data_IF_950003095070
#
_entry.id   IF_950003095070
#
_cell.length_a   1.000
_cell.length_b   1.000
_cell.length_c   1.000
_cell.angle_alpha   90.00
_cell.angle_beta   90.00
_cell.angle_gamma   90.00
#
_symmetry.space_group_name_H-M   'P 1'
#
loop_
_entity.id
_entity.type
_entity.pdbx_description
1 polymer ?
#
# COMPACT_ATOMS: atom_id res chain seq x y z
N UNK A 1 14.01 -0.97 3.76
CA UNK A 1 15.22 -0.03 3.13
C UNK A 1 16.58 -0.36 2.64
N UNK A 2 16.80 -0.39 1.05
CA UNK A 2 18.04 -1.19 0.60
C UNK A 2 18.81 0.00 0.98
N UNK A 3 18.88 1.26 1.04
CA UNK A 3 19.94 2.67 1.75
C UNK A 3 20.18 2.88 3.29
N UNK A 4 21.39 2.39 3.87
CA UNK A 4 20.99 3.09 4.98
C UNK A 4 21.55 4.31 5.22
N UNK A 5 22.16 5.09 4.51
CA UNK A 5 22.30 5.89 4.31
C UNK A 5 21.08 6.59 4.68
N UNK A 6 20.23 6.42 3.40
CA UNK A 6 18.41 7.22 3.90
C UNK A 6 18.21 7.43 5.27
N UNK A 7 18.41 6.47 5.69
CA UNK A 7 17.66 5.91 7.61
C UNK A 7 18.58 7.03 8.17
N UNK A 8 19.62 7.26 7.90
CA UNK A 8 20.88 7.77 8.80
C UNK A 8 20.17 9.39 8.42
N UNK A 9 20.40 9.74 6.85
CA UNK A 9 19.91 11.21 6.87
C UNK A 9 18.22 11.68 7.62
N UNK A 10 17.23 10.21 7.53
CA UNK A 10 16.04 10.68 7.77
C UNK A 10 16.52 10.96 9.58
N UNK A 11 17.14 9.80 10.39
CA UNK A 11 17.29 10.02 11.70
C UNK A 11 17.46 11.43 11.94
N UNK A 12 18.55 12.16 11.31
CA UNK A 12 19.42 13.29 12.01
C UNK A 12 18.39 14.79 11.04
N UNK A 13 17.51 14.61 9.85
CA UNK A 13 17.05 16.10 9.22
C UNK A 13 15.58 15.73 9.55
N UNK A 14 14.59 14.92 9.37
CA UNK A 14 13.75 14.69 9.18
C UNK A 14 13.31 13.85 11.04
N UNK A 15 13.77 14.08 12.03
CA UNK A 15 12.87 13.69 13.18
C UNK A 15 11.31 13.63 13.30
N UNK A 16 11.15 14.71 12.93
CA UNK A 16 9.01 14.55 12.93
C UNK A 16 8.53 14.00 11.98
N UNK A 17 8.94 13.07 11.41
CA UNK A 17 8.24 12.04 10.11
C UNK A 17 8.45 11.00 10.55
N UNK A 18 9.56 10.71 11.25
CA UNK A 18 9.77 9.32 11.95
C UNK A 18 8.83 9.07 12.96
N UNK A 19 8.71 10.40 14.16
CA UNK A 19 7.86 10.55 15.27
C UNK A 19 8.85 9.62 15.96
N UNK A 20 10.04 9.03 16.53
CA UNK A 20 10.49 8.26 17.37
C UNK A 20 10.13 6.64 17.18
N UNK A 21 9.89 6.46 15.74
CA UNK A 21 9.67 4.97 15.64
C UNK A 21 10.85 4.49 15.63
N UNK A 22 12.05 4.46 15.43
CA UNK A 22 13.24 4.08 15.48
C UNK A 22 13.48 3.50 16.33
N UNK A 23 13.08 4.12 17.65
CA UNK A 23 13.34 4.08 18.76
C UNK A 23 11.79 3.10 19.90
N UNK A 24 11.33 2.64 18.57
CA UNK A 24 10.18 2.17 19.34
C UNK A 24 10.58 0.37 19.25
N UNK A 25 10.38 -0.28 20.15
CA UNK A 25 10.91 -1.64 20.26
C UNK A 25 9.90 -2.55 19.53
N UNK A 26 8.85 -2.36 19.14
CA UNK A 26 8.10 -3.54 18.16
C UNK A 26 8.79 -3.20 16.80
N UNK A 27 9.60 -1.78 16.55
CA UNK A 27 10.55 -1.49 15.26
C UNK A 27 11.51 -2.65 14.57
N UNK A 28 11.25 -3.08 13.41
CA UNK A 28 12.68 -3.81 13.20
C UNK A 28 12.91 -3.53 12.02
N UNK A 29 13.91 -2.62 11.53
CA UNK A 29 14.71 -2.55 10.74
C UNK A 29 15.59 -3.29 10.24
N UNK A 30 15.43 -3.50 8.48
CA UNK A 30 16.31 -4.63 7.90
C UNK A 30 16.64 -3.35 6.38
N UNK A 31 17.92 -3.80 6.49
CA UNK A 31 18.30 -2.92 5.52
C UNK A 31 18.75 -3.91 4.59
N UNK A 32 18.02 -4.16 3.60
CA UNK A 32 17.87 -5.36 2.36
C UNK A 32 17.35 -4.45 1.31
N UNK A 33 17.50 -5.20 -0.21
CA UNK A 33 16.55 -5.38 -1.25
C UNK A 33 15.07 -5.93 -0.94
N UNK A 34 13.92 -5.34 -0.89
CA UNK A 34 12.80 -5.48 -0.46
C UNK A 34 12.53 -6.71 -1.67
N UNK A 35 12.51 -7.11 -3.24
CA UNK A 35 12.37 -8.27 -3.57
C UNK A 35 13.21 -9.55 -3.11
N UNK A 36 14.69 -9.19 -2.43
CA UNK A 36 15.89 -10.01 -1.97
C UNK A 36 14.82 -10.89 -0.46
N UNK A 37 14.29 -9.84 0.32
CA UNK A 37 13.84 -10.09 1.51
C UNK A 37 12.77 -10.78 1.47
N UNK A 38 11.85 -10.17 0.28
CA UNK A 38 10.46 -11.09 0.42
C UNK A 38 10.56 -12.55 -0.36
N UNK A 39 11.67 -13.16 -1.09
CA UNK A 39 12.25 -13.97 -1.46
C UNK A 39 12.69 -14.91 -0.44
N UNK A 40 13.28 -14.26 0.36
CA UNK A 40 14.38 -15.90 1.47
C UNK A 40 13.76 -15.54 2.65
N UNK A 41 13.02 -14.70 2.98
CA UNK A 41 11.86 -14.16 4.35
C UNK A 41 11.34 -15.62 4.56
N UNK A 42 11.25 -16.69 5.59
CA UNK A 42 10.31 -17.36 6.40
C UNK A 42 9.35 -16.30 7.24
N UNK A 43 9.48 -15.68 7.53
CA UNK A 43 8.49 -14.53 8.27
C UNK A 43 6.78 -14.05 7.74
N UNK A 44 5.85 -14.19 8.06
CA UNK A 44 4.59 -13.86 7.05
C UNK A 44 4.21 -12.64 8.23
N UNK A 45 3.23 -11.86 7.61
CA UNK A 45 2.78 -11.10 7.95
C UNK A 45 1.07 -10.89 7.61
N UNK A 46 0.41 -9.86 8.65
CA UNK A 46 -1.17 -9.85 8.55
C UNK A 46 -1.45 -8.49 7.36
N UNK A 47 -0.28 -7.38 7.14
CA UNK A 47 0.05 -6.48 6.51
C UNK A 47 1.54 -6.20 5.59
N UNK A 48 1.43 -6.14 4.28
CA UNK A 48 2.41 -5.48 3.93
C UNK A 48 2.32 -4.11 2.78
N UNK A 49 2.99 -3.17 3.24
CA UNK A 49 2.58 -2.03 2.21
C UNK A 49 3.87 -1.58 1.95
N UNK A 50 3.90 -1.57 0.15
CA UNK A 50 4.92 -1.19 -0.73
C UNK A 50 4.89 -0.02 -1.13
N UNK A 51 5.61 0.69 -0.14
CA UNK A 51 6.05 2.21 -0.59
C UNK A 51 6.89 2.41 -1.04
N UNK A 52 7.17 2.62 -2.42
CA UNK A 52 7.94 3.05 -2.70
C UNK A 52 8.07 4.44 -4.63
N UNK A 53 9.04 4.48 -4.95
CA UNK A 53 9.11 4.96 -6.31
C UNK A 53 8.22 4.81 -7.60
N UNK A 54 8.40 5.76 -8.14
CA UNK A 54 7.41 5.02 -9.07
C UNK A 54 7.93 3.64 -10.12
N UNK A 55 7.32 3.35 -10.69
CA UNK A 55 7.99 1.62 -11.86
C UNK A 55 9.20 2.53 -12.77
N UNK A 56 9.94 3.20 -12.37
CA UNK A 56 10.89 3.95 -13.14
C UNK A 56 12.62 3.58 -12.41
N UNK A 57 13.53 2.96 -13.38
CA UNK A 57 14.77 2.55 -12.32
C UNK A 57 14.60 1.53 -11.84
N UNK A 58 15.44 1.69 -10.57
CA UNK A 58 15.84 0.70 -9.72
C UNK A 58 14.04 0.47 -9.16
N UNK A 59 13.65 1.26 -8.95
CA UNK A 59 12.23 1.40 -8.48
C UNK A 59 10.95 -0.42 -9.09
N UNK A 60 11.47 -0.49 -10.73
CA UNK A 60 10.54 -0.78 -11.47
C UNK A 60 10.66 -2.29 -11.09
N UNK A 61 11.48 -3.18 -10.07
CA UNK A 61 11.32 -4.74 -9.96
C UNK A 61 10.67 -4.57 -8.52
N UNK A 62 9.91 -3.71 -7.84
CA UNK A 62 8.67 -3.95 -6.95
C UNK A 62 7.45 -3.64 -7.59
N UNK A 63 7.13 -3.46 -8.63
CA UNK A 63 6.03 -2.99 -9.91
C UNK A 63 6.09 -4.93 -10.53
N UNK A 64 6.74 -5.67 -10.37
CA UNK A 64 6.84 -7.28 -11.31
C UNK A 64 6.23 -8.26 -10.42
N UNK A 65 5.38 -9.04 -11.47
CA UNK A 65 4.68 -10.17 -11.00
C UNK A 65 5.01 -11.34 -9.77
N UNK A 66 6.61 -10.95 -10.47
CA UNK A 66 7.30 -12.08 -8.91
C UNK A 66 7.62 -12.02 -7.60
N UNK A 67 7.39 -10.27 -7.86
CA UNK A 67 7.54 -9.49 -6.44
C UNK A 67 6.24 -9.31 -5.97
N UNK A 68 5.24 -9.23 -6.86
CA UNK A 68 3.65 -9.27 -6.08
C UNK A 68 3.32 -11.20 -5.75
N UNK A 69 4.41 -12.15 -6.21
CA UNK A 69 3.94 -13.40 -5.97
C UNK A 69 4.49 -13.81 -4.44
N UNK A 70 5.88 -13.01 -4.29
CA UNK A 70 6.67 -13.16 -2.92
C UNK A 70 5.88 -12.56 -2.33
N UNK A 71 5.28 -11.41 -2.12
CA UNK A 71 4.42 -10.68 -0.80
C UNK A 71 3.38 -11.45 -1.05
N UNK A 72 2.80 -12.13 -1.93
CA UNK A 72 1.09 -12.78 -1.34
C UNK A 72 1.90 -13.92 -1.01
N UNK A 73 3.31 -14.95 -0.91
CA UNK A 73 3.68 -15.74 -0.13
C UNK A 73 3.84 -15.43 0.96
N UNK A 74 4.23 -14.46 1.55
CA UNK A 74 4.88 -13.64 2.83
C UNK A 74 3.69 -13.47 3.64
N UNK A 75 2.17 -13.30 3.13
CA UNK A 75 1.37 -12.79 3.75
C UNK A 75 0.47 -14.22 4.56
N UNK A 76 -0.38 -13.93 5.80
CA UNK A 76 -0.72 -14.83 6.67
C UNK A 76 -2.08 -14.88 5.80
N UNK A 77 -2.86 -16.05 5.80
CA UNK A 77 -4.50 -16.56 5.79
C UNK A 77 -5.27 -15.33 5.75
N UNK A 78 -5.85 -14.29 4.48
CA UNK A 78 -6.61 -13.35 4.98
C UNK A 78 -5.82 -11.92 5.25
N UNK A 79 -4.57 -11.92 4.98
CA UNK A 79 -3.58 -10.86 5.07
C UNK A 79 -4.36 -9.66 3.90
N UNK A 80 -3.32 -8.69 4.45
CA UNK A 80 -3.17 -7.39 2.78
C UNK A 80 -2.55 -6.99 2.33
N UNK A 81 -1.96 -6.90 0.95
CA UNK A 81 -1.38 -6.15 0.21
C UNK A 81 -1.57 -4.84 -0.59
N UNK A 82 -0.97 -3.85 0.24
CA UNK A 82 -1.13 -2.48 -0.31
C UNK A 82 0.05 -1.85 -1.09
N UNK A 83 0.07 -1.61 -2.42
CA UNK A 83 1.12 -0.65 -2.63
C UNK A 83 0.29 0.85 -3.77
N UNK A 84 2.23 1.93 -3.48
CA UNK A 84 1.48 2.95 -3.99
C UNK A 84 1.43 2.71 -5.39
N UNK A 85 0.87 3.27 -6.21
CA UNK A 85 0.45 3.57 -7.36
C UNK A 85 -0.12 4.82 -8.47
N UNK A 86 1.02 6.47 -7.63
CA UNK A 86 1.01 7.13 -8.52
C UNK A 86 -0.08 7.67 -8.54
N UNK A 87 -0.41 8.68 -9.63
CA UNK A 87 -1.55 9.88 -9.20
C UNK A 87 -2.31 9.61 -11.05
N UNK A 88 -3.59 8.81 -10.17
CA UNK A 88 -4.43 8.31 -11.09
C UNK A 88 -4.74 8.75 -12.58
N UNK A 89 -4.94 9.91 -12.32
CA UNK A 89 -5.18 11.28 -13.46
C UNK A 89 -3.88 11.49 -14.70
N UNK A 90 -2.93 11.15 -14.24
CA UNK A 90 -1.78 11.24 -14.74
C UNK A 90 -0.97 10.31 -15.01
N UNK A 91 -1.20 8.56 -14.30
CA UNK A 91 -0.56 7.81 -14.45
C UNK A 91 -1.76 6.53 -14.31
N UNK A 92 -2.65 6.44 -14.83
CA UNK A 92 -3.58 5.12 -15.02
C UNK A 92 -3.37 4.06 -15.34
N UNK A 93 -2.38 4.01 -16.53
CA UNK A 93 -1.20 2.62 -16.56
C UNK A 93 -0.85 2.11 -15.12
N UNK A 94 -0.24 2.50 -14.68
CA UNK A 94 0.20 2.04 -13.61
C UNK A 94 -0.27 1.45 -12.56
N UNK A 95 -2.11 1.90 -12.55
CA UNK A 95 -2.66 1.56 -11.96
C UNK A 95 -3.82 0.10 -12.76
N UNK A 96 -4.03 -0.15 -13.84
CA UNK A 96 -4.12 -0.63 -14.55
C UNK A 96 -3.33 -1.90 -14.60
N UNK A 97 -2.04 -1.75 -14.81
CA UNK A 97 -0.87 -3.00 -14.99
C UNK A 97 -0.72 -3.56 -13.79
N UNK A 98 -0.87 -2.69 -12.25
CA UNK A 98 -0.94 -3.30 -10.92
C UNK A 98 -2.00 -4.26 -10.94
N UNK A 99 -3.04 -3.84 -11.54
CA UNK A 99 -3.92 -4.51 -11.34
C UNK A 99 -4.53 -5.75 -11.77
N UNK A 100 -3.87 -5.69 -13.07
CA UNK A 100 -3.77 -7.45 -14.20
C UNK A 100 -2.75 -7.83 -13.69
N UNK A 101 -1.49 -7.67 -12.71
CA UNK A 101 -0.56 -8.67 -11.99
C UNK A 101 -1.34 -9.11 -10.89
N UNK A 102 -1.48 -8.14 -9.96
CA UNK A 102 -2.50 -8.76 -8.67
C UNK A 102 -3.01 -9.14 -8.62
N UNK A 103 -4.23 -9.06 -9.86
CA UNK A 103 -5.61 -10.39 -9.82
C UNK A 103 -5.20 -11.78 -10.36
N UNK A 104 -3.94 -12.08 -10.42
CA UNK A 104 -3.39 -13.20 -10.28
C UNK A 104 -3.34 -14.11 -9.14
N UNK A 105 -2.56 -13.14 -8.17
CA UNK A 105 -2.38 -14.13 -7.01
C UNK A 105 -3.62 -13.45 -5.69
N UNK A 106 -3.99 -12.69 -6.34
CA UNK A 106 -5.35 -11.94 -5.09
C UNK A 106 -6.86 -12.59 -5.83
N UNK A 107 -7.39 -13.40 -4.74
CA UNK A 107 -8.90 -12.87 -5.32
C UNK A 107 -9.83 -11.54 -5.08
N UNK A 108 -9.17 -10.73 -3.81
CA UNK A 108 -9.97 -9.32 -3.91
C UNK A 108 -8.49 -8.38 -4.92
N UNK A 109 -9.00 -7.77 -5.77
CA UNK A 109 -7.93 -6.51 -6.31
C UNK A 109 -8.72 -5.07 -5.80
N UNK A 110 -8.79 -4.59 -5.72
CA UNK A 110 -9.18 -2.68 -5.80
C UNK A 110 -7.71 -1.60 -5.85
N UNK A 111 -8.36 -0.44 -5.47
CA UNK A 111 -7.81 0.49 -5.55
C UNK A 111 -8.42 1.32 -4.09
N UNK A 112 -7.95 2.31 -3.59
CA UNK A 112 -8.16 3.10 -2.30
C UNK A 112 -7.02 5.03 -2.75
N UNK A 113 -7.97 6.13 -2.72
CA UNK A 113 -7.33 7.49 -3.01
C UNK A 113 -7.25 7.77 -1.52
N UNK A 114 -6.05 8.63 -1.51
CA UNK A 114 -5.79 9.40 -0.65
C UNK A 114 -5.15 10.91 -1.11
N UNK A 115 -5.66 12.24 0.00
CA UNK A 115 -5.41 13.58 -0.81
C UNK A 115 -4.08 13.43 -0.25
N UNK A 116 -2.50 13.83 -1.34
CA UNK A 116 -1.27 13.69 -1.02
C UNK A 116 -0.85 15.18 -1.54
N UNK A 117 -1.10 16.38 -0.86
CA UNK A 117 -0.51 17.61 -1.40
C UNK A 117 0.84 17.72 -1.71
N UNK A 118 1.56 17.55 -1.53
CA UNK A 118 3.28 17.33 -1.82
C UNK A 118 3.51 16.50 -3.21
N UNK A 119 2.28 15.55 -3.61
CA UNK A 119 2.48 15.35 -5.02
C UNK A 119 1.92 16.11 -6.37
N UNK A 120 2.22 16.07 -7.31
CA UNK A 120 1.65 16.64 -7.89
C UNK A 120 0.26 16.03 -8.58
N UNK A 121 -0.51 16.47 -8.47
CA UNK A 121 -1.89 16.36 -8.87
C UNK A 121 -2.60 16.11 -7.42
N UNK A 122 -2.08 15.93 -6.65
CA UNK A 122 -2.92 15.75 -5.37
C UNK A 122 -3.72 14.94 -4.64
N UNK A 123 -3.81 14.07 -5.44
CA UNK A 123 -4.42 12.49 -5.11
C UNK A 123 -3.35 11.48 -5.77
N UNK A 124 -3.17 10.62 -4.94
CA UNK A 124 -2.76 9.36 -4.48
C UNK A 124 -3.35 8.34 -4.99
N UNK A 125 -3.15 7.43 -6.32
CA UNK A 125 -3.92 5.87 -6.20
C UNK A 125 -2.86 4.78 -4.48
N UNK A 126 -3.30 3.63 -4.22
CA UNK A 126 -3.25 2.92 -3.57
C UNK A 126 -3.70 1.53 -4.07
N UNK A 127 -2.97 0.42 -4.53
CA UNK A 127 -3.48 -0.27 -4.74
C UNK A 127 -3.98 -1.36 -3.29
N UNK A 128 -5.01 -2.23 -3.87
CA UNK A 128 -5.24 -3.09 -2.60
C UNK A 128 -5.31 -4.27 -2.65
N UNK A 129 -5.03 -5.10 -2.28
CA UNK A 129 -4.79 -6.90 -2.69
C UNK A 129 -5.08 -8.10 -1.69
N UNK A 130 -6.08 -8.81 -1.49
CA UNK A 130 -6.18 -9.56 -0.31
C UNK A 130 -7.07 -10.98 -1.07
N UNK A 131 -6.95 -11.96 -0.01
CA UNK A 131 -8.43 -13.07 -0.17
C UNK A 131 -9.11 -13.24 0.27
N UNK A 132 -9.20 -12.00 1.46
CA UNK A 132 -10.79 -11.46 1.60
C UNK A 132 -11.40 -9.91 1.61
N UNK A 133 -12.44 -10.75 0.53
CA UNK A 133 -13.36 -9.84 -0.13
C UNK A 133 -13.99 -8.78 0.93
N UNK A 134 -13.99 -9.30 2.28
CA UNK A 134 -14.96 -8.43 3.12
C UNK A 134 -14.25 -7.41 3.42
N UNK A 135 -13.08 -7.53 3.65
CA UNK A 135 -12.37 -6.10 4.29
C UNK A 135 -12.79 -4.62 3.76
N UNK A 136 -12.93 -4.58 2.39
CA UNK A 136 -12.73 -3.77 1.47
C UNK A 136 -14.42 -3.16 1.74
N UNK A 137 -15.18 -4.08 1.79
CA UNK A 137 -16.66 -4.18 2.14
C UNK A 137 -17.60 -3.68 3.53
N UNK A 138 -16.26 -3.70 4.92
CA UNK A 138 -16.97 -3.27 6.06
C UNK A 138 -17.86 -1.69 6.06
N UNK A 139 -18.89 -1.63 6.55
CA UNK A 139 -19.79 -0.83 6.93
C UNK A 139 -18.95 0.26 7.76
N UNK A 140 -19.15 1.39 7.42
CA UNK A 140 -18.96 2.58 7.97
C UNK A 140 -18.73 1.87 10.06
N UNK A 141 -20.28 2.00 10.58
CA UNK A 141 -20.31 1.54 11.77
C UNK A 141 -19.11 0.40 12.37
N UNK A 142 -19.46 -0.34 11.48
CA UNK A 142 -17.80 -1.02 12.16
C UNK A 142 -16.35 -0.49 12.23
N UNK A 143 -16.66 0.25 11.28
CA UNK A 143 -14.70 1.19 11.00
C UNK A 143 -14.92 1.85 12.29
N UNK A 144 -16.24 2.75 12.43
CA UNK A 144 -16.67 3.61 13.73
C UNK A 144 -16.09 3.33 15.14
N UNK A 145 -16.62 1.65 15.28
CA UNK A 145 -16.48 0.78 16.25
C UNK A 145 -15.11 0.70 16.78
N UNK A 146 -14.26 0.15 16.12
CA UNK A 146 -12.75 -0.31 15.61
C UNK A 146 -12.23 1.24 16.19
N UNK A 147 -12.50 2.19 15.37
CA UNK A 147 -11.62 3.43 15.67
C UNK A 147 -11.66 3.73 16.81
N UNK A 148 -12.86 3.52 17.61
CA UNK A 148 -13.05 4.58 19.05
C UNK A 148 -12.58 3.25 19.52
N UNK A 149 -12.61 1.86 19.73
CA UNK A 149 -11.95 0.93 20.47
C UNK A 149 -9.75 0.95 20.24
N UNK A 150 -9.78 1.35 19.31
CA UNK A 150 -8.63 1.94 19.49
C UNK A 150 -7.65 2.82 20.30
N UNK A 151 -8.61 3.79 20.51
CA UNK A 151 -8.10 5.08 21.21
C UNK A 151 -7.09 5.80 20.28
N UNK A 152 -6.83 5.14 18.89
CA UNK A 152 -6.06 6.11 18.09
C UNK A 152 -6.45 7.65 17.77
N UNK A 153 -5.63 8.83 17.81
CA UNK A 153 -5.77 10.42 17.65
C UNK A 153 -5.30 10.39 16.22
N UNK A 154 -5.75 10.56 15.09
CA UNK A 154 -5.59 10.95 14.06
C UNK A 154 -5.90 12.06 13.34
N UNK A 155 -5.22 13.19 12.44
CA UNK A 155 -5.56 14.49 12.09
C UNK A 155 -6.05 14.05 10.58
N UNK A 156 -6.08 13.05 9.72
CA UNK A 156 -6.63 12.92 8.58
C UNK A 156 -7.29 11.84 8.60
N UNK A 157 -7.31 10.80 9.24
CA UNK A 157 -8.15 9.78 9.23
C UNK A 157 -9.36 9.66 10.15
N UNK A 158 -10.33 9.31 9.56
CA UNK A 158 -11.26 8.71 10.37
C UNK A 158 -12.57 7.99 9.10
N UNK A 159 -13.23 7.11 10.16
CA UNK A 159 -14.12 6.46 9.05
C UNK A 159 -14.75 6.64 8.11
N UNK A 160 -15.24 7.93 8.20
CA UNK A 160 -15.86 8.26 6.69
C UNK A 160 -14.54 8.27 5.65
N UNK A 161 -13.70 9.68 6.35
CA UNK A 161 -12.66 9.58 5.05
C UNK A 161 -12.31 7.79 4.76
N UNK A 162 -12.11 6.59 5.37
CA UNK A 162 -11.79 5.24 5.33
C UNK A 162 -12.97 4.98 4.28
N UNK A 163 -14.03 5.11 4.01
CA UNK A 163 -14.91 4.45 3.65
C UNK A 163 -15.03 5.14 1.96
N UNK A 164 -14.79 6.50 1.86
CA UNK A 164 -14.97 7.47 0.98
C UNK A 164 -13.42 7.02 0.02
N UNK A 165 -12.27 6.82 0.67
CA UNK A 165 -11.55 6.44 0.12
C UNK A 165 -11.23 5.67 -1.15
N UNK A 166 -12.23 4.28 -1.03
CA UNK A 166 -12.91 3.35 -2.10
C UNK A 166 -13.74 3.90 -2.93
N UNK A 167 -13.92 4.85 -3.03
CA UNK A 167 -14.79 5.63 -4.13
C UNK A 167 -14.04 6.34 -5.28
N UNK A 168 -13.81 5.67 -6.09
CA UNK A 168 -12.92 5.89 -7.66
C UNK A 168 -13.57 6.72 -8.54
N UNK A 169 -12.83 7.80 -8.91
CA UNK A 169 -13.48 7.76 -9.97
C UNK A 169 -13.95 7.10 -11.37
N UNK A 170 -15.08 7.68 -12.25
CA UNK A 170 -15.82 6.81 -13.25
C UNK A 170 -14.67 6.24 -13.81
N UNK A 171 -13.82 7.22 -14.85
CA UNK A 171 -13.05 7.16 -15.59
C UNK A 171 -11.54 6.02 -15.00
N UNK A 172 -11.49 5.67 -14.06
CA UNK A 172 -10.78 4.80 -13.50
C UNK A 172 -11.29 3.42 -13.11
N UNK A 173 -12.34 3.41 -12.52
CA UNK A 173 -13.52 2.21 -12.56
C UNK A 173 -13.99 1.56 -14.21
N UNK A 174 -13.74 2.48 -15.42
CA UNK A 174 -14.01 1.91 -16.45
C UNK A 174 -13.09 1.50 -17.29
N UNK A 175 -11.77 2.04 -16.64
CA UNK A 175 -10.36 1.27 -17.17
C UNK A 175 -9.94 -0.01 -16.56
N UNK A 176 -10.21 -0.10 -15.34
CA UNK A 176 -10.46 -1.14 -15.06
C UNK A 176 -11.05 -2.62 -15.04
N UNK A 177 -12.05 -2.07 -15.36
CA UNK A 177 -13.47 -3.31 -15.87
C UNK A 177 -13.08 -3.67 -17.21
N UNK A 178 -12.58 -2.65 -18.26
CA UNK A 178 -11.83 -3.00 -19.49
C UNK A 178 -10.83 -3.99 -20.08
N UNK A 179 -10.27 -4.34 -18.72
CA UNK A 179 -8.68 -5.48 -18.74
C UNK A 179 -9.73 -6.52 -19.50
N UNK A 180 -8.68 -7.76 -20.15
CA UNK A 180 -9.18 -8.66 -20.41
C UNK A 180 -8.78 -9.48 -19.03
N UNK A 181 -9.79 -10.43 -18.37
CA UNK A 181 -9.71 -11.33 -18.10
C UNK A 181 -8.64 -12.56 -18.47
#
# INVERSE_FOLDING_TARGET
EIDAGVVSFCRQYLPNHNAGSYDDPRFKLVIDDGVNFVNQTSQTFDVIISDCTDPIGPGESLFTSAFYEGCKRCLNPGGIFVAQNGVCFLQQEEAIDSHRKLSHYFSDVGFYQAAIPTYYGGIMTFAWATDNDALRHLSTEIIQARFLASGLKCRYYNPAVHTAAFALPQYLQDALASQPS
#
